data_IF_080945896905
#
_entry.id   IF_080945896905
#
_cell.length_a   1.000
_cell.length_b   1.000
_cell.length_c   1.000
_cell.angle_alpha   90.00
_cell.angle_beta   90.00
_cell.angle_gamma   90.00
#
_symmetry.space_group_name_H-M   'P 1'
#
loop_
_entity.id
_entity.type
_entity.pdbx_description
1 polymer ?
#
# COMPACT_ATOMS: atom_id res chain seq x y z
N UNK A 1 64.44 41.12 28.99
CA UNK A 1 63.12 40.90 28.97
C UNK A 1 62.88 39.54 28.59
N UNK A 2 62.24 38.60 29.89
CA UNK A 2 62.01 37.41 29.36
C UNK A 2 60.90 36.91 29.55
N UNK A 3 59.88 36.42 28.13
CA UNK A 3 58.91 35.85 28.19
C UNK A 3 58.77 34.50 29.05
N UNK A 4 58.22 34.32 30.22
CA UNK A 4 57.71 33.12 31.12
C UNK A 4 56.96 32.17 30.31
N UNK A 5 57.14 31.03 29.25
CA UNK A 5 56.49 30.59 29.11
C UNK A 5 55.13 30.21 30.13
N UNK A 6 52.98 30.26 30.23
CA UNK A 6 52.51 29.96 30.65
C UNK A 6 52.23 28.33 30.29
N UNK A 7 53.32 27.86 31.57
CA UNK A 7 52.75 26.45 31.76
C UNK A 7 51.68 25.57 32.24
N UNK A 8 50.90 24.73 31.24
CA UNK A 8 50.38 23.97 31.78
C UNK A 8 48.70 24.09 32.16
N UNK A 9 47.72 24.26 31.36
CA UNK A 9 46.38 24.06 31.02
C UNK A 9 46.40 22.42 30.96
N UNK A 10 46.36 21.39 32.20
CA UNK A 10 46.52 19.83 32.07
C UNK A 10 45.07 19.66 31.92
N UNK A 11 44.84 19.45 30.79
CA UNK A 11 43.22 19.20 29.85
C UNK A 11 43.10 18.10 30.79
N UNK A 12 42.18 18.16 31.97
CA UNK A 12 41.88 16.74 32.32
C UNK A 12 41.15 16.44 31.87
N UNK A 13 41.35 14.97 31.08
CA UNK A 13 40.74 14.71 30.19
C UNK A 13 39.27 14.15 30.73
N UNK A 14 37.93 14.49 30.39
CA UNK A 14 37.00 14.63 30.42
C UNK A 14 36.38 13.49 31.72
N UNK A 15 37.40 12.19 31.11
CA UNK A 15 36.94 10.98 32.10
C UNK A 15 37.71 10.97 33.22
N UNK A 16 38.49 11.53 33.76
CA UNK A 16 39.37 11.95 35.13
C UNK A 16 38.65 12.43 35.72
N UNK A 17 37.79 13.85 35.42
CA UNK A 17 37.02 14.56 36.62
C UNK A 17 35.44 13.72 36.64
N UNK A 18 34.85 13.08 36.19
CA UNK A 18 33.61 11.89 35.84
C UNK A 18 33.80 10.62 37.13
N UNK A 19 35.19 10.62 37.49
CA UNK A 19 35.30 9.42 38.68
C UNK A 19 35.50 10.01 40.25
N UNK A 20 35.38 11.36 40.34
CA UNK A 20 35.24 12.16 41.52
C UNK A 20 34.17 11.64 42.53
N UNK A 21 34.40 10.97 43.36
CA UNK A 21 33.08 10.44 44.47
C UNK A 21 32.61 12.03 44.50
N UNK A 22 30.75 12.34 45.22
CA UNK A 22 30.89 13.83 45.67
C UNK A 22 30.56 13.69 46.51
N UNK A 23 31.05 14.84 47.24
CA UNK A 23 31.33 14.94 48.35
C UNK A 23 30.29 14.67 49.62
N UNK A 24 29.27 14.65 49.19
CA UNK A 24 28.17 13.81 49.99
C UNK A 24 27.43 12.23 50.18
N UNK A 25 28.37 11.33 49.04
CA UNK A 25 28.22 9.99 49.15
C UNK A 25 29.05 9.35 50.03
N UNK A 26 30.34 9.88 50.16
CA UNK A 26 31.13 9.20 51.22
C UNK A 26 30.43 9.98 52.76
N UNK A 27 30.48 10.52 52.86
CA UNK A 27 29.69 11.23 54.15
C UNK A 27 28.25 10.02 54.68
N UNK A 28 27.61 10.41 53.62
CA UNK A 28 26.40 9.86 53.75
C UNK A 28 26.72 7.56 54.14
N UNK A 29 27.45 7.18 53.38
CA UNK A 29 27.76 5.97 53.21
C UNK A 29 28.38 5.60 54.78
N UNK A 30 29.24 6.39 55.33
CA UNK A 30 30.24 6.42 56.73
C UNK A 30 28.73 6.26 57.87
N UNK A 31 27.77 7.32 57.53
CA UNK A 31 26.55 7.21 58.07
C UNK A 31 25.96 6.33 58.36
N UNK A 32 25.58 5.75 56.92
CA UNK A 32 24.94 4.30 56.90
C UNK A 32 25.26 3.55 57.42
N UNK A 33 26.93 3.22 57.68
CA UNK A 33 27.25 1.96 57.86
C UNK A 33 27.48 2.28 59.49
N UNK A 34 27.66 3.45 59.81
CA UNK A 34 27.98 3.33 61.38
C UNK A 34 26.75 2.67 62.77
N UNK A 35 27.26 1.95 62.85
CA UNK A 35 26.58 0.90 63.97
C UNK A 35 25.82 1.27 64.99
N UNK A 36 25.66 2.77 65.57
CA UNK A 36 24.89 3.66 66.16
C UNK A 36 23.40 4.08 65.73
N UNK A 37 23.19 3.90 64.34
CA UNK A 37 22.01 4.32 64.20
C UNK A 37 20.94 3.78 64.54
N UNK A 38 21.13 2.49 64.54
CA UNK A 38 19.64 1.51 64.43
C UNK A 38 19.61 0.22 64.94
N UNK A 39 18.59 -0.10 65.70
CA UNK A 39 18.19 -0.99 66.58
C UNK A 39 18.05 -2.27 65.62
N UNK A 40 17.77 -2.07 64.19
CA UNK A 40 18.28 -2.83 63.23
C UNK A 40 19.20 -4.08 63.07
N UNK A 41 20.06 -3.85 63.66
CA UNK A 41 21.38 -4.71 63.97
C UNK A 41 22.68 -4.28 63.28
N UNK A 42 23.57 -5.27 62.72
CA UNK A 42 24.35 -4.62 62.09
C UNK A 42 24.40 -4.68 60.23
N UNK A 43 25.07 -3.66 59.93
CA UNK A 43 24.64 -3.19 58.12
C UNK A 43 24.94 -4.92 57.39
N UNK A 44 24.59 -5.47 56.68
CA UNK A 44 24.54 -6.82 56.30
C UNK A 44 25.48 -6.98 54.87
N UNK A 45 24.70 -6.11 54.06
CA UNK A 45 25.09 -5.76 52.51
C UNK A 45 24.28 -4.89 51.94
N UNK A 46 25.37 -4.17 51.16
CA UNK A 46 25.20 -2.57 50.26
C UNK A 46 24.54 -3.67 48.59
N UNK A 47 23.76 -2.69 48.20
CA UNK A 47 23.10 -3.40 47.09
C UNK A 47 23.17 -1.96 46.10
N UNK A 48 23.51 -2.11 44.67
CA UNK A 48 22.99 -1.24 43.98
C UNK A 48 22.32 -1.54 42.91
N UNK A 49 21.71 -0.48 42.82
CA UNK A 49 20.60 -0.93 42.01
C UNK A 49 20.44 0.26 40.52
N UNK A 50 20.14 -0.22 39.57
CA UNK A 50 19.88 0.68 38.32
C UNK A 50 18.63 0.64 38.21
N UNK A 51 17.62 2.03 38.13
CA UNK A 51 16.86 2.37 38.05
C UNK A 51 15.83 2.81 36.90
N UNK A 52 15.14 1.97 36.17
CA UNK A 52 14.63 2.34 34.53
C UNK A 52 13.60 3.12 34.90
N UNK A 53 13.38 3.57 33.73
CA UNK A 53 12.51 4.93 33.25
C UNK A 53 11.06 4.11 33.11
N UNK A 54 10.74 3.23 33.68
CA UNK A 54 9.68 1.84 33.42
C UNK A 54 9.23 1.47 35.08
N UNK A 55 10.23 2.15 35.88
CA UNK A 55 9.91 2.15 37.57
C UNK A 55 10.58 0.64 37.60
N UNK A 56 11.15 -0.19 36.54
CA UNK A 56 12.15 -1.49 36.63
C UNK A 56 13.55 -1.46 37.89
N UNK A 57 13.98 -1.91 38.58
CA UNK A 57 14.84 -1.78 39.01
C UNK A 57 15.75 -3.21 38.66
N UNK A 58 16.84 -3.34 38.01
CA UNK A 58 18.18 -4.22 38.23
C UNK A 58 19.31 -4.13 39.26
N UNK A 59 19.64 -5.23 39.41
CA UNK A 59 20.48 -5.32 40.95
C UNK A 59 22.03 -5.17 39.73
N UNK A 60 22.67 -3.99 40.15
CA UNK A 60 24.33 -3.83 38.99
C UNK A 60 25.07 -4.52 39.97
N UNK A 61 25.38 -4.55 41.19
CA UNK A 61 26.51 -5.37 42.06
C UNK A 61 25.61 -5.54 43.54
N UNK A 62 26.59 -6.24 44.16
CA UNK A 62 26.33 -6.14 45.74
C UNK A 62 27.44 -6.79 46.94
N UNK A 63 27.90 -5.98 48.21
CA UNK A 63 28.79 -5.94 48.72
C UNK A 63 28.51 -6.77 49.84
N UNK A 64 29.13 -7.86 50.25
CA UNK A 64 28.86 -8.37 51.36
C UNK A 64 29.84 -7.82 52.49
N UNK A 65 28.95 -7.11 53.74
CA UNK A 65 29.51 -5.96 54.66
C UNK A 65 30.09 -6.99 55.49
N UNK A 66 31.33 -7.42 55.94
CA UNK A 66 31.96 -8.04 56.92
C UNK A 66 31.78 -7.09 58.46
N UNK A 67 33.06 -7.87 58.59
CA UNK A 67 33.82 -6.71 60.08
C UNK A 67 34.23 -6.14 59.18
N UNK A 68 33.76 -4.31 59.12
CA UNK A 68 34.08 -2.93 59.46
C UNK A 68 34.79 -2.90 57.60
N UNK A 69 34.40 -2.96 56.87
CA UNK A 69 34.94 -2.11 55.35
C UNK A 69 35.47 -0.62 55.78
N UNK A 70 36.20 -0.07 55.45
CA UNK A 70 36.59 1.55 55.85
C UNK A 70 35.90 2.53 54.84
N UNK A 71 34.40 3.17 54.79
CA UNK A 71 33.67 3.52 54.40
C UNK A 71 33.94 4.56 52.86
N UNK A 72 34.93 5.09 53.22
CA UNK A 72 35.75 5.66 52.24
C UNK A 72 36.48 5.11 51.29
N UNK A 73 36.44 3.41 51.40
CA UNK A 73 37.44 2.69 50.13
C UNK A 73 35.56 2.15 49.70
N UNK A 74 35.01 1.62 50.35
CA UNK A 74 34.17 1.30 49.87
C UNK A 74 32.95 2.52 48.57
N UNK A 75 33.00 3.63 49.25
CA UNK A 75 32.31 4.54 48.68
C UNK A 75 33.05 4.92 47.08
N UNK A 76 34.44 5.13 47.31
CA UNK A 76 35.32 4.96 46.38
C UNK A 76 35.27 3.62 45.14
N UNK A 77 34.97 2.39 45.88
CA UNK A 77 34.72 1.02 44.91
C UNK A 77 33.15 1.12 44.16
N UNK A 78 32.11 1.53 45.26
CA UNK A 78 30.92 1.58 44.60
C UNK A 78 30.54 2.54 43.35
N UNK A 79 31.35 4.07 43.63
CA UNK A 79 31.36 4.84 42.91
C UNK A 79 32.10 4.53 41.10
N UNK A 80 33.05 4.18 41.44
CA UNK A 80 33.77 3.60 40.06
C UNK A 80 32.70 2.63 39.57
N UNK A 81 32.31 2.12 40.22
CA UNK A 81 31.07 0.97 39.53
C UNK A 81 29.90 1.21 39.08
N UNK A 82 29.67 2.33 39.91
CA UNK A 82 28.44 3.01 39.05
C UNK A 82 29.03 3.87 37.69
N UNK A 83 29.63 4.58 37.45
CA UNK A 83 30.80 5.26 36.71
C UNK A 83 31.05 4.10 34.93
N UNK A 84 31.54 2.97 35.53
CA UNK A 84 31.73 2.00 34.77
C UNK A 84 30.68 1.43 34.28
N UNK A 85 29.58 0.95 34.61
CA UNK A 85 28.26 0.63 34.23
C UNK A 85 27.68 1.53 33.77
N UNK A 86 27.48 3.37 34.25
CA UNK A 86 27.30 4.15 33.10
C UNK A 86 27.89 4.70 31.87
N UNK A 87 28.75 4.11 31.57
CA UNK A 87 29.73 4.25 30.42
C UNK A 87 29.50 3.01 29.50
N UNK A 88 28.62 2.21 29.69
CA UNK A 88 28.05 1.13 29.00
C UNK A 88 26.99 1.21 28.16
N UNK A 89 26.21 2.33 28.65
CA UNK A 89 24.93 2.62 28.41
C UNK A 89 24.95 4.32 27.58
N UNK A 90 24.79 4.05 26.40
CA UNK A 90 25.07 5.56 25.45
C UNK A 90 23.81 6.10 25.87
N UNK A 91 23.60 7.52 25.97
CA UNK A 91 22.72 8.40 25.84
C UNK A 91 22.21 9.02 27.43
N UNK A 92 21.24 9.69 27.95
CA UNK A 92 20.46 9.94 29.07
C UNK A 92 20.98 9.67 30.49
N UNK A 93 21.11 10.73 31.16
CA UNK A 93 21.67 10.63 32.69
C UNK A 93 21.13 9.54 33.38
N UNK A 94 21.72 8.27 33.71
CA UNK A 94 21.38 7.04 34.41
C UNK A 94 21.01 7.26 36.08
N UNK A 95 20.05 6.50 36.63
CA UNK A 95 19.37 6.95 37.90
C UNK A 95 19.97 5.38 38.43
N UNK A 96 20.75 5.67 39.55
CA UNK A 96 20.80 4.60 40.72
C UNK A 96 20.58 4.61 41.57
N UNK A 97 20.16 3.36 43.16
CA UNK A 97 19.82 3.60 43.86
C UNK A 97 20.95 2.35 44.50
N UNK A 98 21.91 3.12 45.79
CA UNK A 98 22.95 2.61 47.24
C UNK A 98 21.75 2.21 47.87
N UNK A 99 21.33 1.06 48.11
CA UNK A 99 20.73 0.20 49.68
C UNK A 99 21.33 -0.24 50.32
N UNK A 100 21.45 -0.05 51.48
CA UNK A 100 21.83 -0.74 52.78
C UNK A 100 21.31 -1.24 53.11
N UNK A 101 21.29 -2.75 53.59
CA UNK A 101 20.38 -3.68 54.14
C UNK A 101 21.08 -4.13 55.55
N UNK A 102 19.91 -4.42 56.15
CA UNK A 102 20.29 -4.76 57.90
C UNK A 102 19.86 -5.67 58.38
N UNK A 103 20.95 -6.49 59.28
CA UNK A 103 20.42 -7.84 59.94
C UNK A 103 20.45 -9.11 58.90
N UNK A 104 19.74 -9.91 59.41
CA UNK A 104 19.55 -11.49 58.26
C UNK A 104 18.25 -11.59 57.38
N UNK A 105 17.42 -10.34 57.42
CA UNK A 105 15.85 -10.23 56.75
C UNK A 105 16.35 -9.80 55.81
N UNK A 106 17.55 -9.20 55.46
CA UNK A 106 18.01 -7.93 54.22
C UNK A 106 16.84 -6.64 54.04
N UNK A 107 16.31 -6.48 55.04
CA UNK A 107 15.12 -5.34 55.17
C UNK A 107 16.42 -4.00 54.92
N UNK A 108 16.00 -3.35 53.28
CA UNK A 108 16.51 -2.28 53.19
C UNK A 108 16.22 -0.95 54.32
N UNK A 109 17.03 -0.68 55.00
CA UNK A 109 16.82 0.41 55.40
C UNK A 109 17.48 2.02 54.57
N UNK A 110 18.03 2.39 54.21
CA UNK A 110 19.07 3.17 53.71
C UNK A 110 19.43 3.32 52.49
N UNK A 111 18.38 4.36 52.07
CA UNK A 111 18.79 4.48 50.18
C UNK A 111 19.11 5.52 49.86
N UNK A 112 20.02 5.85 49.08
CA UNK A 112 20.99 7.12 48.03
C UNK A 112 20.59 7.05 46.64
N UNK A 113 19.67 7.88 46.11
CA UNK A 113 19.62 8.63 44.84
C UNK A 113 20.91 8.56 44.61
N UNK A 114 21.36 7.94 43.21
CA UNK A 114 22.71 8.45 42.56
C UNK A 114 22.18 8.88 41.07
N UNK A 115 22.57 9.76 40.68
CA UNK A 115 22.57 10.71 39.30
C UNK A 115 23.55 10.38 38.37
N UNK A 116 24.07 9.66 37.64
CA UNK A 116 25.25 9.84 36.66
C UNK A 116 25.02 9.93 35.25
N UNK A 117 25.74 11.14 34.63
CA UNK A 117 25.66 11.23 33.31
C UNK A 117 26.21 10.40 32.18
N UNK A 118 25.45 9.73 31.61
CA UNK A 118 26.49 8.99 30.58
C UNK A 118 27.21 9.41 29.57
N UNK A 119 28.48 9.14 29.08
CA UNK A 119 29.48 9.74 28.43
C UNK A 119 29.29 10.81 26.87
N UNK A 120 27.91 10.51 26.23
CA UNK A 120 27.41 11.14 25.27
C UNK A 120 26.27 12.21 25.73
N UNK A 121 25.89 12.61 26.84
CA UNK A 121 24.83 13.43 27.44
C UNK A 121 25.59 14.67 27.09
N UNK A 122 24.81 15.88 26.41
CA UNK A 122 25.01 17.16 26.15
C UNK A 122 25.43 17.57 27.57
N UNK A 123 26.46 17.98 27.96
CA UNK A 123 27.03 19.26 28.98
C UNK A 123 25.63 20.65 29.62
N UNK A 124 24.50 20.65 29.04
CA UNK A 124 23.74 21.73 29.38
C UNK A 124 22.48 20.76 29.74
N UNK A 125 22.40 19.56 29.42
CA UNK A 125 21.57 18.61 30.17
C UNK A 125 21.73 18.30 31.65
N UNK A 126 22.94 18.38 32.34
CA UNK A 126 23.27 18.24 33.51
C UNK A 126 22.68 19.74 34.76
N UNK A 127 21.36 20.13 34.12
CA UNK A 127 20.48 21.04 35.08
C UNK A 127 20.61 20.16 36.10
N UNK A 128 21.26 21.08 37.30
CA UNK A 128 21.65 20.51 38.83
C UNK A 128 20.19 20.42 39.84
N UNK A 129 18.72 20.65 38.74
CA UNK A 129 17.58 20.90 39.31
C UNK A 129 16.84 19.86 39.56
N UNK A 130 16.76 18.73 39.73
CA UNK A 130 16.29 17.48 40.04
C UNK A 130 16.99 16.90 41.46
N UNK A 131 17.58 17.48 41.91
CA UNK A 131 18.30 16.45 43.22
C UNK A 131 18.98 17.72 44.11
N UNK A 132 18.30 19.42 44.28
CA UNK A 132 18.36 20.05 45.05
C UNK A 132 16.92 19.87 46.36
N UNK A 133 16.17 18.21 46.02
CA UNK A 133 15.53 17.78 47.14
C UNK A 133 16.02 17.59 48.53
N UNK A 134 16.39 19.25 48.78
CA UNK A 134 17.41 18.56 50.12
C UNK A 134 15.87 18.38 51.21
N UNK A 135 15.84 17.11 51.70
CA UNK A 135 14.68 17.56 53.04
C UNK A 135 14.84 18.01 53.91
N UNK A 136 14.42 19.29 53.97
CA UNK A 136 14.68 20.64 54.80
C UNK A 136 13.15 20.34 55.33
N UNK A 137 12.73 19.46 56.51
CA UNK A 137 11.36 19.82 57.04
C UNK A 137 11.77 20.59 57.85
N UNK A 138 11.24 22.18 57.34
CA UNK A 138 10.80 23.08 58.02
C UNK A 138 9.47 23.37 57.49
N UNK A 139 8.45 23.52 58.39
CA UNK A 139 7.15 23.70 58.46
C UNK A 139 6.43 24.64 57.79
N UNK A 140 7.56 25.72 57.39
CA UNK A 140 6.73 26.87 56.64
C UNK A 140 7.96 26.14 54.62
N UNK A 141 8.60 25.62 55.12
CA UNK A 141 9.15 24.46 53.44
C UNK A 141 7.72 23.53 52.97
N UNK A 142 6.68 23.03 54.05
CA UNK A 142 6.22 22.51 53.27
C UNK A 142 4.89 22.84 52.48
N UNK A 143 4.14 24.56 52.94
CA UNK A 143 3.38 24.67 51.48
C UNK A 143 4.23 25.62 50.56
N UNK A 144 5.28 25.80 50.47
CA UNK A 144 6.11 26.08 49.44
C UNK A 144 7.09 24.85 48.80
N UNK A 145 6.95 23.67 48.91
CA UNK A 145 7.47 22.64 48.62
C UNK A 145 6.44 22.20 48.34
N UNK A 146 4.94 22.10 48.20
CA UNK A 146 3.97 21.24 47.90
C UNK A 146 3.69 22.29 46.84
N UNK A 147 3.75 23.67 47.15
CA UNK A 147 3.57 24.65 45.52
C UNK A 147 4.76 23.88 44.37
N UNK A 148 5.57 24.06 44.75
CA UNK A 148 6.82 23.34 43.88
C UNK A 148 6.48 22.30 43.17
N UNK A 149 6.31 20.69 43.68
CA UNK A 149 5.92 20.08 43.76
C UNK A 149 4.78 19.65 42.82
N UNK A 150 3.61 20.82 42.72
CA UNK A 150 2.27 20.54 42.44
C UNK A 150 3.17 21.36 40.66
N UNK A 151 3.76 22.36 40.77
CA UNK A 151 4.78 22.94 39.87
C UNK A 151 4.86 22.33 38.80
N UNK A 152 5.90 21.38 39.59
CA UNK A 152 6.55 20.12 38.60
C UNK A 152 6.03 19.50 37.98
N UNK A 153 4.88 18.96 39.20
CA UNK A 153 3.89 17.82 38.22
C UNK A 153 2.80 18.49 37.19
N UNK A 154 2.24 19.69 36.96
CA UNK A 154 1.82 20.69 36.08
C UNK A 154 2.99 20.61 34.86
N UNK A 155 3.99 20.40 35.01
CA UNK A 155 5.04 20.51 33.81
C UNK A 155 5.21 19.24 33.35
N UNK A 156 5.19 18.74 34.42
CA UNK A 156 5.35 17.01 33.96
C UNK A 156 4.10 16.31 32.69
N UNK A 157 2.96 17.03 33.48
CA UNK A 157 1.52 16.50 32.90
C UNK A 157 1.53 17.07 31.68
N UNK A 158 2.01 18.92 31.37
CA UNK A 158 1.59 19.16 29.87
C UNK A 158 2.66 18.65 29.00
N UNK A 159 3.95 18.39 29.23
CA UNK A 159 4.99 17.53 28.55
C UNK A 159 4.51 16.52 28.27
N UNK A 160 3.65 15.64 28.95
CA UNK A 160 3.35 14.27 28.58
C UNK A 160 1.81 14.67 27.73
N UNK A 161 0.91 15.71 27.77
CA UNK A 161 -0.09 16.23 26.88
C UNK A 161 0.35 16.36 25.56
N UNK A 162 1.40 17.27 25.33
CA UNK A 162 2.12 17.75 24.21
C UNK A 162 2.71 16.36 23.77
N UNK A 163 3.12 16.40 24.17
CA UNK A 163 4.04 14.49 23.36
C UNK A 163 2.81 13.67 23.09
N UNK A 164 1.32 13.38 23.94
CA UNK A 164 0.14 12.63 22.95
C UNK A 164 -0.25 13.55 22.02
N UNK A 165 -0.17 14.51 21.57
CA UNK A 165 -1.15 15.56 20.91
C UNK A 165 -0.24 15.21 19.91
N UNK A 166 0.98 15.18 19.95
CA UNK A 166 2.22 15.13 18.87
C UNK A 166 2.35 13.89 18.34
N UNK A 167 2.25 12.92 18.97
CA UNK A 167 2.24 11.71 18.37
C UNK A 167 0.42 11.33 17.60
N UNK A 168 -0.59 11.75 18.04
CA UNK A 168 -1.44 11.84 17.29
C UNK A 168 -1.99 12.84 16.01
N UNK A 169 -1.17 13.93 16.05
CA UNK A 169 -1.25 15.04 15.20
C UNK A 169 -0.27 13.85 13.98
N UNK A 170 0.49 13.29 14.38
CA UNK A 170 1.79 12.14 13.15
C UNK A 170 0.59 11.16 12.79
N UNK A 171 0.23 10.64 13.39
CA UNK A 171 -0.75 9.46 13.36
C UNK A 171 -1.87 10.01 11.89
N UNK A 172 -2.22 10.76 12.49
CA UNK A 172 -3.40 11.29 11.54
C UNK A 172 -2.85 12.18 10.23
N UNK A 173 -1.77 12.73 10.09
CA UNK A 173 -1.16 12.79 8.99
C UNK A 173 -0.82 11.81 8.31
N UNK A 174 -0.28 10.78 8.74
CA UNK A 174 0.44 9.24 8.10
C UNK A 174 -0.93 9.29 7.50
N UNK A 175 -2.43 8.79 7.91
CA UNK A 175 -3.27 8.65 7.42
C UNK A 175 -4.46 9.05 6.96
N UNK A 176 -4.03 10.90 6.60
CA UNK A 176 -3.89 11.74 5.60
C UNK A 176 -3.43 11.24 4.13
N UNK A 177 -2.10 11.00 4.68
CA UNK A 177 -1.26 10.81 3.52
C UNK A 177 -2.16 9.60 2.62
N UNK A 178 -2.38 8.37 3.62
CA UNK A 178 -3.10 7.09 2.94
C UNK A 178 -3.85 7.41 1.98
N UNK A 179 -4.93 8.56 2.61
CA UNK A 179 -6.02 8.56 2.08
C UNK A 179 -5.85 9.42 0.53
N UNK A 180 -5.03 10.31 0.74
CA UNK A 180 -4.73 11.44 -0.62
C UNK A 180 -4.48 9.93 -1.68
N UNK A 181 -3.38 8.82 -1.19
CA UNK A 181 -2.59 8.00 -2.00
C UNK A 181 -4.07 7.15 -2.74
N UNK A 182 -4.96 6.64 -1.81
CA UNK A 182 -6.12 5.85 -2.15
C UNK A 182 -6.80 7.05 -2.58
N UNK A 183 -7.03 7.95 -2.41
CA UNK A 183 -8.22 8.72 -3.46
C UNK A 183 -7.05 8.81 -5.09
N UNK A 184 -6.10 9.33 -5.63
CA UNK A 184 -5.54 9.41 -6.36
C UNK A 184 -5.45 8.15 -7.08
N UNK A 185 -5.51 6.53 -7.03
CA UNK A 185 -5.69 5.76 -7.38
C UNK A 185 -6.84 5.12 -7.64
N UNK A 186 -7.86 6.04 -7.04
CA UNK A 186 -9.53 5.54 -8.00
C UNK A 186 -9.48 6.54 -8.93
N UNK A 187 -9.24 8.13 -8.80
CA UNK A 187 -9.33 8.78 -9.90
C UNK A 187 -8.26 8.41 -10.81
N UNK A 188 -7.47 7.51 -10.69
CA UNK A 188 -6.80 7.00 -12.44
C UNK A 188 -7.45 5.83 -12.63
N UNK A 189 -8.24 5.27 -11.62
CA UNK A 189 -9.34 4.04 -12.02
C UNK A 189 -10.43 4.35 -13.03
N UNK A 190 -11.20 5.62 -13.02
CA UNK A 190 -12.19 6.29 -13.09
C UNK A 190 -11.64 6.60 -14.54
N UNK A 191 -10.42 7.47 -14.73
CA UNK A 191 -10.01 8.03 -15.88
C UNK A 191 -9.72 6.96 -17.43
N UNK A 192 -9.10 5.60 -16.47
CA UNK A 192 -9.10 4.46 -17.60
C UNK A 192 -10.49 3.99 -17.66
N UNK A 193 -11.50 4.11 -17.16
CA UNK A 193 -13.32 3.60 -17.06
C UNK A 193 -13.42 4.41 -18.54
N UNK A 194 -13.64 5.64 -18.52
CA UNK A 194 -13.73 6.46 -18.99
C UNK A 194 -12.84 6.53 -20.37
N UNK A 195 -11.48 6.28 -20.58
CA UNK A 195 -11.18 6.39 -22.26
C UNK A 195 -11.73 4.69 -22.38
N UNK A 196 -12.03 3.74 -21.53
CA UNK A 196 -12.08 2.37 -21.92
C UNK A 196 -13.78 2.25 -22.94
N UNK A 197 -14.83 3.14 -22.19
CA UNK A 197 -15.89 3.53 -22.34
C UNK A 197 -16.33 4.37 -23.99
N UNK A 198 -15.46 5.56 -23.87
CA UNK A 198 -14.82 5.61 -25.09
C UNK A 198 -14.65 5.26 -26.55
N UNK A 199 -13.30 4.33 -25.37
CA UNK A 199 -13.36 3.47 -26.96
C UNK A 199 -14.19 2.22 -27.66
N UNK A 200 -14.74 1.62 -26.51
CA UNK A 200 -16.10 1.10 -26.86
C UNK A 200 -17.23 1.92 -27.63
N UNK A 201 -17.36 3.19 -27.39
CA UNK A 201 -18.63 3.76 -28.21
C UNK A 201 -17.65 4.04 -29.57
N UNK A 202 -16.50 4.25 -29.83
CA UNK A 202 -16.09 4.61 -30.95
C UNK A 202 -16.19 3.32 -31.93
N UNK A 203 -15.95 2.44 -31.63
CA UNK A 203 -16.15 1.04 -32.43
C UNK A 203 -17.96 0.80 -32.40
N UNK A 204 -18.51 1.42 -31.44
CA UNK A 204 -19.92 1.04 -32.09
C UNK A 204 -20.73 1.77 -33.15
N UNK A 205 -20.02 3.13 -33.05
CA UNK A 205 -20.28 4.11 -34.16
C UNK A 205 -19.27 3.76 -35.57
N UNK A 206 -18.10 3.22 -35.45
CA UNK A 206 -17.88 2.43 -36.84
C UNK A 206 -18.89 1.34 -37.06
N UNK A 207 -19.27 0.46 -36.41
CA UNK A 207 -20.21 -0.98 -36.64
C UNK A 207 -21.21 -0.49 -37.45
N UNK A 208 -22.03 0.91 -36.51
CA UNK A 208 -22.92 1.20 -36.91
C UNK A 208 -23.26 2.23 -38.41
N UNK A 209 -21.86 3.23 -38.73
CA UNK A 209 -21.47 2.91 -40.16
C UNK A 209 -21.32 2.54 -40.74
N UNK A 210 -21.00 1.00 -40.91
CA UNK A 210 -20.73 0.33 -41.56
C UNK A 210 -22.19 -0.61 -42.28
N UNK A 211 -22.89 -0.71 -41.11
CA UNK A 211 -24.50 -1.35 -41.42
C UNK A 211 -25.11 -0.07 -42.20
N UNK A 212 -24.74 1.23 -41.78
CA UNK A 212 -25.72 1.91 -42.50
C UNK A 212 -25.00 1.86 -44.38
N UNK A 213 -23.81 2.18 -44.14
CA UNK A 213 -22.69 1.66 -45.56
C UNK A 213 -23.90 0.37 -46.51
N UNK A 214 -23.70 -0.56 -45.38
CA UNK A 214 -24.00 -1.42 -46.33
C UNK A 214 -26.07 -1.54 -46.47
N UNK A 215 -26.55 -1.28 -45.42
CA UNK A 215 -28.01 -0.95 -45.84
C UNK A 215 -28.61 0.38 -47.15
N UNK A 216 -27.71 1.04 -47.40
CA UNK A 216 -27.60 1.90 -48.62
C UNK A 216 -26.56 1.23 -49.76
N UNK A 217 -25.95 0.03 -49.63
CA UNK A 217 -25.59 -0.45 -51.08
C UNK A 217 -26.52 -1.39 -51.63
N UNK A 218 -27.51 -1.44 -50.39
CA UNK A 218 -28.33 -3.57 -50.71
C UNK A 218 -29.80 -2.34 -51.37
N UNK A 219 -29.93 -1.04 -50.68
CA UNK A 219 -30.94 -0.06 -51.36
C UNK A 219 -30.96 0.19 -52.71
N UNK A 220 -29.45 1.01 -53.34
CA UNK A 220 -29.40 1.30 -54.14
C UNK A 220 -29.25 -0.18 -55.54
N UNK A 221 -28.47 -0.89 -54.84
CA UNK A 221 -28.84 -2.12 -55.96
C UNK A 221 -30.34 -2.92 -56.00
N UNK A 222 -31.00 -2.32 -55.15
CA UNK A 222 -32.79 -3.11 -55.18
C UNK A 222 -33.39 -1.70 -56.21
N UNK A 223 -33.00 -0.59 -55.98
CA UNK A 223 -33.59 0.49 -57.12
C UNK A 223 -33.34 0.50 -58.27
N UNK A 224 -31.55 -0.09 -58.45
CA UNK A 224 -31.20 -0.57 -60.20
C UNK A 224 -31.72 -1.69 -60.15
N UNK A 225 -32.28 -3.33 -59.74
CA UNK A 225 -32.60 -3.89 -59.71
C UNK A 225 -34.13 -3.36 -60.69
N UNK A 226 -34.96 -2.93 -59.60
CA UNK A 226 -35.96 -2.35 -59.54
C UNK A 226 -36.40 -2.03 -60.91
N UNK A 227 -35.24 -0.37 -61.19
CA UNK A 227 -35.34 0.18 -62.71
C UNK A 227 -35.25 -0.61 -63.73
N UNK A 228 -34.45 -1.75 -63.52
CA UNK A 228 -33.58 -2.73 -64.66
C UNK A 228 -35.14 -3.70 -65.20
N UNK A 229 -35.63 -3.86 -64.12
CA UNK A 229 -36.86 -5.08 -64.01
C UNK A 229 -37.77 -4.07 -65.01
N UNK A 230 -38.20 -2.96 -65.25
CA UNK A 230 -39.34 -1.35 -65.84
C UNK A 230 -38.35 -1.95 -67.14
N UNK A 231 -37.27 -1.38 -67.10
CA UNK A 231 -36.60 -1.24 -68.67
C UNK A 231 -36.09 -3.29 -69.32
N UNK A 232 -36.69 -4.25 -68.89
CA UNK A 232 -36.14 -5.48 -69.67
C UNK A 232 -37.87 -5.41 -70.66
N UNK A 233 -38.79 -4.97 -70.34
CA UNK A 233 -39.73 -5.33 -71.49
C UNK A 233 -39.66 -4.44 -72.39
N UNK A 234 -39.17 -3.01 -72.20
CA UNK A 234 -38.99 -2.13 -72.88
C UNK A 234 -37.71 -2.51 -74.13
N UNK A 235 -36.45 -3.39 -73.62
CA UNK A 235 -35.44 -3.50 -74.34
C UNK A 235 -36.19 -5.11 -75.03
N UNK A 236 -36.65 -5.97 -74.47
CA UNK A 236 -37.35 -6.81 -75.36
C UNK A 236 -38.67 -6.63 -76.49
N UNK A 237 -39.12 -5.90 -76.40
CA UNK A 237 -40.13 -5.19 -77.04
C UNK A 237 -39.46 -4.74 -78.43
N UNK A 238 -38.52 -3.80 -78.24
CA UNK A 238 -37.45 -3.21 -79.21
C UNK A 238 -36.70 -4.29 -79.95
N UNK A 239 -35.90 -5.63 -79.19
CA UNK A 239 -35.40 -6.26 -79.88
C UNK A 239 -36.30 -7.26 -80.77
N UNK A 240 -37.39 -7.42 -80.50
CA UNK A 240 -37.97 -8.27 -81.42
C UNK A 240 -39.05 -7.70 -82.22
N UNK A 241 -38.56 -6.58 -82.71
CA UNK A 241 -39.14 -5.38 -84.00
C UNK A 241 -40.57 -5.51 -84.35
N UNK A 242 -41.64 -5.32 -82.99
CA UNK A 242 -42.61 -5.90 -82.78
C UNK A 242 -43.54 -4.60 -81.92
N UNK A 243 -43.69 -3.92 -81.93
CA UNK A 243 -44.43 -3.08 -80.92
C UNK A 243 -45.82 -3.73 -81.06
N UNK A 244 -45.93 -4.69 -79.78
CA UNK A 244 -47.21 -5.42 -79.58
C UNK A 244 -47.62 -4.85 -77.68
N UNK A 245 -49.31 -4.40 -77.71
CA UNK A 245 -49.22 -4.43 -76.36
C UNK A 245 -49.27 -5.47 -75.43
N UNK A 246 -49.23 -4.98 -74.29
CA UNK A 246 -48.50 -6.43 -73.26
C UNK A 246 -50.18 -7.21 -72.71
N UNK A 247 -50.49 -7.99 -72.75
CA UNK A 247 -51.06 -9.01 -71.74
C UNK A 247 -50.29 -10.59 -71.92
N UNK A 248 -50.51 -10.81 -70.33
CA UNK A 248 -50.12 -12.52 -70.19
C UNK A 248 -48.68 -12.79 -69.41
N UNK A 249 -48.66 -12.71 -68.25
CA UNK A 249 -46.98 -12.94 -67.29
C UNK A 249 -46.85 -14.77 -67.68
N UNK A 250 -47.84 -15.35 -68.85
CA UNK A 250 -47.39 -16.91 -68.83
C UNK A 250 -46.54 -17.75 -70.23
N UNK A 251 -46.33 -16.35 -70.78
CA UNK A 251 -45.45 -16.77 -72.36
C UNK A 251 -44.08 -17.10 -71.70
N UNK A 252 -43.42 -16.13 -70.78
CA UNK A 252 -42.29 -16.12 -70.80
C UNK A 252 -41.35 -17.39 -70.81
N UNK A 253 -41.47 -18.30 -69.47
CA UNK A 253 -41.11 -19.48 -69.68
C UNK A 253 -40.99 -20.62 -70.80
N UNK A 254 -42.49 -20.52 -71.93
CA UNK A 254 -42.81 -21.40 -72.91
C UNK A 254 -41.42 -20.49 -74.17
N UNK A 255 -41.31 -19.32 -74.62
CA UNK A 255 -40.65 -18.66 -75.44
C UNK A 255 -39.22 -19.07 -74.48
N UNK A 256 -38.07 -19.33 -73.42
CA UNK A 256 -37.26 -19.41 -73.10
C UNK A 256 -36.94 -21.08 -73.55
N UNK A 257 -37.80 -21.91 -73.40
CA UNK A 257 -37.70 -23.50 -73.76
C UNK A 257 -37.70 -23.51 -75.70
N UNK A 258 -38.58 -22.43 -76.63
CA UNK A 258 -38.58 -22.88 -77.68
C UNK A 258 -37.24 -22.21 -78.15
N UNK A 259 -36.76 -20.45 -77.36
CA UNK A 259 -35.59 -20.25 -77.60
C UNK A 259 -34.01 -21.49 -77.61
N UNK A 260 -33.94 -22.11 -76.56
CA UNK A 260 -33.27 -23.46 -75.93
C UNK A 260 -33.42 -24.20 -77.40
N UNK A 261 -34.16 -24.83 -77.67
CA UNK A 261 -34.31 -25.34 -78.78
C UNK A 261 -34.13 -25.04 -79.92
N UNK A 262 -34.33 -23.61 -80.43
CA UNK A 262 -34.08 -23.79 -81.77
C UNK A 262 -32.48 -23.12 -82.01
N UNK A 263 -31.65 -22.81 -80.76
CA UNK A 263 -30.05 -22.74 -81.18
C UNK A 263 -29.57 -24.28 -81.90
N UNK A 264 -28.81 -24.39 -82.42
CA UNK A 264 -28.10 -24.91 -82.76
C UNK A 264 -26.73 -24.84 -81.54
N UNK A 265 -26.33 -26.39 -81.73
CA UNK A 265 -24.96 -26.79 -80.48
C UNK A 265 -23.92 -25.40 -81.15
N UNK A 266 -23.54 -25.28 -81.96
CA UNK A 266 -22.57 -24.24 -82.86
C UNK A 266 -22.75 -23.31 -82.17
N UNK A 267 -24.10 -22.57 -82.16
CA UNK A 267 -24.69 -21.16 -81.67
C UNK A 267 -24.62 -21.39 -80.41
N UNK A 268 -25.13 -22.33 -79.13
CA UNK A 268 -24.84 -22.07 -77.80
C UNK A 268 -23.65 -22.03 -77.40
N UNK A 269 -22.00 -22.89 -77.82
CA UNK A 269 -20.85 -22.96 -77.84
C UNK A 269 -20.63 -21.13 -78.09
N UNK A 270 -20.65 -20.66 -79.08
CA UNK A 270 -20.38 -18.94 -79.55
C UNK A 270 -21.35 -18.15 -78.23
N UNK A 271 -22.64 -18.33 -78.09
CA UNK A 271 -23.02 -18.10 -76.77
C UNK A 271 -22.22 -18.26 -75.22
N UNK A 272 -21.37 -19.14 -75.07
CA UNK A 272 -20.64 -19.54 -73.48
C UNK A 272 -19.80 -19.02 -73.54
N UNK A 273 -19.06 -18.82 -74.98
CA UNK A 273 -17.72 -18.25 -75.18
C UNK A 273 -17.49 -16.71 -75.00
N UNK A 274 -18.41 -16.21 -74.45
CA UNK A 274 -19.13 -14.68 -74.71
C UNK A 274 -19.59 -14.62 -73.03
N UNK A 275 -19.77 -15.34 -72.63
CA UNK A 275 -20.15 -15.07 -70.68
C UNK A 275 -18.84 -15.37 -69.99
N UNK A 276 -19.09 -15.02 -68.82
CA UNK A 276 -18.33 -15.24 -67.48
C UNK A 276 -18.76 -16.72 -66.97
N UNK A 277 -17.79 -17.32 -66.65
CA UNK A 277 -17.89 -18.66 -65.80
C UNK A 277 -19.37 -19.24 -64.84
N UNK A 278 -19.58 -17.74 -64.30
CA UNK A 278 -20.61 -17.93 -63.48
C UNK A 278 -22.26 -17.81 -64.16
N UNK A 279 -22.17 -17.14 -65.28
CA UNK A 279 -23.38 -16.95 -66.34
C UNK A 279 -22.94 -18.11 -66.91
N UNK A 280 -22.26 -18.88 -67.46
CA UNK A 280 -22.36 -20.23 -68.16
C UNK A 280 -22.89 -21.33 -67.00
N UNK A 281 -22.59 -21.28 -66.04
CA UNK A 281 -23.60 -22.63 -64.65
C UNK A 281 -25.13 -22.09 -64.89
N UNK A 282 -25.20 -20.91 -65.17
CA UNK A 282 -26.89 -20.67 -64.93
C UNK A 282 -27.33 -21.23 -66.34
N UNK A 283 -26.55 -20.78 -67.27
CA UNK A 283 -27.22 -21.30 -68.81
C UNK A 283 -27.24 -22.58 -68.79
N UNK A 284 -26.66 -23.49 -68.08
CA UNK A 284 -26.41 -24.87 -68.31
C UNK A 284 -27.32 -25.57 -67.31
N UNK A 285 -27.52 -24.74 -65.78
CA UNK A 285 -28.76 -25.34 -65.47
C UNK A 285 -29.84 -24.92 -65.83
N UNK A 286 -30.67 -24.00 -67.02
CA UNK A 286 -31.21 -24.08 -67.26
C UNK A 286 -31.55 -24.83 -68.41
N UNK A 287 -30.81 -25.15 -69.38
CA UNK A 287 -30.05 -26.21 -69.98
C UNK A 287 -30.96 -27.25 -70.50
N UNK A 288 -30.09 -27.81 -69.01
CA UNK A 288 -30.45 -28.76 -67.94
C UNK A 288 -31.88 -29.26 -67.91
N UNK A 289 -32.31 -28.25 -67.30
CA UNK A 289 -33.71 -28.16 -66.93
C UNK A 289 -34.99 -28.38 -67.98
N UNK A 290 -34.56 -27.77 -69.16
CA UNK A 290 -35.63 -27.81 -70.57
C UNK A 290 -35.40 -28.58 -71.37
N UNK A 291 -34.05 -29.12 -71.42
CA UNK A 291 -33.49 -30.19 -72.61
C UNK A 291 -33.22 -31.24 -72.18
N UNK A 292 -33.49 -31.59 -70.71
CA UNK A 292 -33.44 -32.94 -70.34
C UNK A 292 -35.24 -33.78 -71.20
N UNK A 293 -34.47 -34.49 -71.62
CA UNK A 293 -36.14 -35.88 -72.05
C UNK A 293 -36.65 -35.62 -71.31
N UNK A 294 -38.34 -35.27 -70.99
CA UNK A 294 -39.38 -36.06 -70.23
C UNK A 294 -39.45 -37.81 -70.21
N UNK A 295 -38.76 -38.07 -68.83
CA UNK A 295 -38.03 -39.48 -68.72
C UNK A 295 -39.83 -39.82 -68.76
N UNK A 296 -40.34 -40.73 -69.88
CA UNK A 296 -41.51 -41.44 -70.04
C UNK A 296 -41.73 -41.74 -68.52
N UNK A 297 -42.80 -41.08 -67.72
CA UNK A 297 -43.38 -41.63 -66.83
C UNK A 297 -44.68 -43.09 -67.19
N UNK A 298 -44.13 -43.41 -67.78
CA UNK A 298 -44.81 -45.17 -68.63
C UNK A 298 -43.95 -46.21 -67.95
N UNK A 299 -44.41 -46.19 -66.28
CA UNK A 299 -44.23 -47.22 -65.20
C UNK A 299 -45.50 -47.05 -64.59
N UNK A 300 -46.35 -48.48 -64.37
CA UNK A 300 -47.16 -48.81 -63.14
C UNK A 300 -48.25 -48.07 -62.69
N UNK A 301 -49.02 -47.87 -63.84
CA UNK A 301 -50.13 -48.23 -63.07
C UNK A 301 -50.90 -49.71 -62.39
N UNK A 302 -50.04 -50.07 -61.74
CA UNK A 302 -50.64 -50.82 -61.00
C UNK A 302 -51.35 -50.80 -59.31
N UNK A 303 -52.15 -50.44 -59.47
CA UNK A 303 -53.04 -51.24 -57.69
C UNK A 303 -53.43 -52.45 -58.15
N UNK A 304 -54.01 -53.12 -57.10
CA UNK A 304 -54.48 -52.71 -55.56
C UNK A 304 -53.65 -53.55 -54.57
N UNK A 305 -54.28 -53.19 -53.56
CA UNK A 305 -54.36 -54.20 -52.43
C UNK A 305 -53.78 -53.52 -51.01
N UNK A 306 -54.55 -53.13 -49.93
CA UNK A 306 -55.51 -53.98 -48.81
C UNK A 306 -54.83 -53.98 -47.32
N UNK A 307 -55.13 -53.01 -46.71
CA UNK A 307 -56.33 -53.13 -45.78
C UNK A 307 -55.88 -54.48 -44.61
N UNK A 308 -56.00 -53.98 -42.87
CA UNK A 308 -56.94 -52.66 -42.41
C UNK A 308 -55.67 -52.52 -41.46
#
# INVERSE_FOLDING_TARGET
MSIVPLSGDSELHPQALARRVPEHFGPWLARALSADIVDAGRPSRLTLLHLWHNGRSKTVSHWPLGDQPVAAELAAEVWSTVCDHASAFPGRAQLYEVVVHYGPEYAPYARMPVRVSGPTAPANDASDDALRGELVVDADASLRGLLAQMMRHLENRERLLVGTVGEYLAHDRRLLADKDTRIAELEQREVRVMDLAEKLRDRQHERDMEIRRASAREKQTGELIGHLKLLVPTIANRIAGKTVMVDAVSGAEGQIKALLQSLEPSQLNAILGALNPAQQQAVFTLARIYLAPEAKSESDAAKPGGAP
#
